data_IF_545912691780
#
_entry.id   IF_545912691780
#
_cell.length_a   1.000
_cell.length_b   1.000
_cell.length_c   1.000
_cell.angle_alpha   90.00
_cell.angle_beta   90.00
_cell.angle_gamma   90.00
#
_symmetry.space_group_name_H-M   'P 1'
#
loop_
_entity.id
_entity.type
_entity.pdbx_description
1 polymer ?
#
# COMPACT_ATOMS: atom_id res chain seq x y z
N UNK A 1 -4.62 12.11 -1.58
CA UNK A 1 -4.45 11.09 -1.02
C UNK A 1 -3.96 9.48 -0.87
N UNK A 2 -2.78 9.25 0.38
CA UNK A 2 -1.84 8.33 -0.09
C UNK A 2 -3.09 6.75 0.41
N UNK A 3 -2.68 5.99 -0.69
CA UNK A 3 -2.89 4.23 -1.04
C UNK A 3 -1.69 3.65 -0.02
N UNK A 4 -1.64 2.85 1.16
CA UNK A 4 -0.76 1.98 1.85
C UNK A 4 -1.60 0.59 1.19
N UNK A 5 -1.06 -0.27 0.33
CA UNK A 5 -1.27 -1.48 0.48
C UNK A 5 -0.76 -2.30 1.44
N UNK A 6 -1.19 -2.57 2.92
CA UNK A 6 -0.78 -2.77 3.91
C UNK A 6 -0.98 -5.05 4.23
N UNK A 7 -0.17 -5.58 4.66
CA UNK A 7 -0.18 -6.82 5.60
C UNK A 7 0.36 -6.72 6.56
N UNK A 8 -0.93 -7.09 7.77
CA UNK A 8 -0.40 -6.73 9.43
C UNK A 8 0.86 -7.80 9.76
N UNK A 9 0.97 -8.47 8.83
CA UNK A 9 2.15 -10.21 9.14
C UNK A 9 3.41 -9.70 9.02
N UNK A 10 3.60 -8.58 8.02
CA UNK A 10 4.37 -8.01 7.49
C UNK A 10 5.26 -7.06 8.41
N UNK A 11 6.76 -7.29 9.03
CA UNK A 11 7.18 -6.00 9.72
C UNK A 11 7.34 -5.06 9.01
N UNK A 12 8.14 -4.95 7.90
CA UNK A 12 7.95 -3.39 6.94
C UNK A 12 7.31 -3.32 6.64
N UNK A 13 5.78 -3.75 6.18
CA UNK A 13 4.41 -3.02 6.25
C UNK A 13 4.35 -2.29 7.46
N UNK A 14 4.35 -2.63 8.67
CA UNK A 14 4.06 -1.96 9.77
C UNK A 14 4.69 -0.77 9.70
N UNK A 15 6.16 -0.73 9.58
CA UNK A 15 6.79 0.78 9.85
C UNK A 15 6.47 1.36 9.26
N UNK A 16 6.17 1.09 7.73
CA UNK A 16 5.91 2.41 6.60
C UNK A 16 4.57 2.95 7.05
N UNK A 17 3.47 2.23 7.80
CA UNK A 17 2.35 2.55 8.07
C UNK A 17 2.71 3.50 9.34
N UNK A 18 3.35 3.12 10.55
CA UNK A 18 3.88 4.08 11.53
C UNK A 18 4.59 5.35 10.95
N UNK A 19 5.37 5.05 9.47
CA UNK A 19 5.95 6.55 8.90
C UNK A 19 4.76 7.57 8.57
N UNK A 20 3.31 7.34 7.99
CA UNK A 20 2.68 8.22 7.62
C UNK A 20 1.69 8.35 8.61
N UNK A 21 1.73 7.58 9.82
CA UNK A 21 0.90 8.29 10.94
C UNK A 21 2.02 8.78 11.68
N UNK A 22 3.25 8.90 12.04
CA UNK A 22 4.19 10.33 12.16
C UNK A 22 4.10 11.02 11.61
N UNK A 23 3.85 11.37 10.15
CA UNK A 23 4.30 12.31 9.02
C UNK A 23 2.69 13.17 9.25
N UNK A 24 1.87 12.55 10.02
CA UNK A 24 0.01 12.80 10.30
C UNK A 24 -0.32 13.14 8.61
N UNK A 25 -0.08 12.16 7.46
CA UNK A 25 -0.22 12.02 6.28
C UNK A 25 -1.30 10.94 6.50
N UNK A 26 -2.42 11.76 5.46
CA UNK A 26 -4.08 10.87 5.37
C UNK A 26 -3.82 9.90 4.47
N UNK A 27 -4.37 8.91 4.78
CA UNK A 27 -4.04 7.79 3.96
C UNK A 27 -5.42 6.77 3.96
N UNK A 28 -5.20 5.50 2.99
CA UNK A 28 -6.18 4.54 3.34
C UNK A 28 -5.60 3.58 3.04
N UNK A 29 -6.01 2.45 4.15
CA UNK A 29 -5.25 1.11 3.95
C UNK A 29 -6.00 0.27 3.02
N UNK A 30 -5.30 -0.87 2.77
CA UNK A 30 -5.77 -1.85 0.98
C UNK A 30 -5.05 -2.85 1.81
N UNK A 31 -5.81 -3.81 3.05
CA UNK A 31 -5.66 -5.45 2.49
C UNK A 31 -5.43 -6.18 1.92
N UNK A 32 -4.41 -6.08 0.76
CA UNK A 32 -3.98 -6.62 -0.48
C UNK A 32 -4.66 -8.46 -0.57
N UNK A 33 -4.22 -9.24 0.95
CA UNK A 33 -4.48 -10.37 1.10
C UNK A 33 -5.90 -10.84 0.93
N UNK A 34 -6.48 -9.74 1.56
CA UNK A 34 -8.55 -9.95 1.89
C UNK A 34 -8.96 -9.42 0.34
N UNK A 35 -8.37 -8.45 0.39
CA UNK A 35 -8.92 -7.42 -1.18
C UNK A 35 -7.91 -7.14 -2.43
N UNK A 36 -7.72 -8.29 -3.11
CA UNK A 36 -6.57 -8.60 -4.07
C UNK A 36 -7.14 -7.40 -5.21
N UNK A 37 -6.17 -6.46 -5.62
CA UNK A 37 -6.36 -5.71 -6.37
C UNK A 37 -6.68 -6.39 -7.86
N UNK A 38 -7.37 -5.56 -8.90
CA UNK A 38 -8.34 -6.14 -10.01
C UNK A 38 -6.73 -5.79 -11.01
N UNK A 39 -6.54 -6.69 -11.79
CA UNK A 39 -5.38 -6.61 -13.31
C UNK A 39 -4.76 -5.00 -13.38
N UNK A 40 -5.96 -4.69 -13.52
CA UNK A 40 -5.72 -3.03 -14.44
C UNK A 40 -5.44 -2.28 -12.80
N UNK A 41 -5.52 -2.24 -11.54
CA UNK A 41 -5.11 -1.73 -10.50
C UNK A 41 -3.90 -1.87 -10.22
N UNK A 42 -3.11 -3.37 -10.42
CA UNK A 42 -1.37 -3.59 -10.57
C UNK A 42 -1.35 -3.12 -11.74
N UNK A 43 -1.51 -2.92 -13.00
CA UNK A 43 -0.82 -2.48 -14.01
C UNK A 43 -0.47 -1.04 -13.50
N UNK A 44 -1.77 -0.59 -12.92
CA UNK A 44 -1.57 1.02 -12.67
C UNK A 44 -0.33 1.21 -11.19
N UNK A 45 0.08 0.28 -10.87
CA UNK A 45 0.72 0.05 -9.35
C UNK A 45 2.08 -0.19 -9.99
N UNK A 46 2.64 -1.11 -10.76
CA UNK A 46 3.67 -1.31 -11.62
C UNK A 46 3.95 -0.37 -12.47
N UNK A 47 2.86 0.25 -13.56
CA UNK A 47 3.50 1.73 -14.10
C UNK A 47 4.45 2.61 -12.92
N UNK A 48 3.75 2.80 -11.66
CA UNK A 48 4.10 3.52 -11.08
C UNK A 48 5.38 3.74 -10.01
N UNK A 49 5.43 2.18 -10.03
CA UNK A 49 6.41 1.64 -9.45
C UNK A 49 7.68 1.45 -10.82
N UNK A 50 7.53 1.94 -12.11
CA UNK A 50 8.58 1.80 -13.33
C UNK A 50 9.07 0.32 -13.23
N UNK A 51 8.41 -0.62 -12.98
CA UNK A 51 8.40 -2.32 -13.31
C UNK A 51 7.73 -2.54 -14.61
N UNK A 52 7.90 -3.13 -15.74
CA UNK A 52 7.58 -3.86 -16.40
C UNK A 52 7.89 -5.16 -16.17
#
# INVERSE_FOLDING_TARGET
MTTIYHNPRCSKSRAALAILEQKGIDYSVVEYLKNPPTKKELTDILSKLGIS
#
